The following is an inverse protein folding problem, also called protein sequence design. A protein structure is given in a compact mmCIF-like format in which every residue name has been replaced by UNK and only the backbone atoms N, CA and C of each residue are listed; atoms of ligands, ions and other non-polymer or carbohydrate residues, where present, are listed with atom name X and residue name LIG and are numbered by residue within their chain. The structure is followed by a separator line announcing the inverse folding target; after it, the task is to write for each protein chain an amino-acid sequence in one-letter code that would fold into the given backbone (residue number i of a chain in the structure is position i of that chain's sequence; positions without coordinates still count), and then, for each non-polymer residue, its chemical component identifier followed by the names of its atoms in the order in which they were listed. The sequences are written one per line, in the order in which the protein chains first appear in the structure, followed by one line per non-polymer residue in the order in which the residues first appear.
data_IF_548216993368
#
_entry.id   IF_548216993368
#
_cell.length_a   1.000
_cell.length_b   1.000
_cell.length_c   1.000
_cell.angle_alpha   90.00
_cell.angle_beta   90.00
_cell.angle_gamma   90.00
#
_symmetry.space_group_name_H-M   'P 1'
#
loop_
_entity.id
_entity.type
_entity.pdbx_description
1 polymer ?
#
# COMPACT_ATOMS: atom_id res chain seq x y z
N UNK A 1 -10.45 5.47 2.92
CA UNK A 1 -9.86 4.72 3.55
C UNK A 1 -9.86 3.54 2.14
N UNK A 2 -8.80 3.48 2.66
CA UNK A 2 -8.46 1.64 1.43
C UNK A 2 -8.57 0.68 1.56
N UNK A 3 -8.26 -0.09 1.09
CA UNK A 3 -8.60 -1.99 1.38
C UNK A 3 -7.60 -2.01 2.63
N UNK A 4 -6.29 -1.11 2.36
CA UNK A 4 -5.25 -1.72 2.99
C UNK A 4 -5.68 -1.61 4.89
N UNK A 5 -6.24 -0.18 4.39
CA UNK A 5 -7.00 0.56 6.00
C UNK A 5 -7.72 -0.73 6.60
N UNK A 6 -8.35 -1.16 5.89
CA UNK A 6 -9.57 -1.84 6.13
C UNK A 6 -9.00 -3.73 6.87
N UNK A 7 -7.58 -3.91 6.42
CA UNK A 7 -7.16 -4.87 6.46
C UNK A 7 -6.50 -4.87 8.29
N UNK A 8 -6.07 -3.53 8.24
CA UNK A 8 -5.24 -2.79 9.44
C UNK A 8 -5.56 -3.12 10.37
N UNK A 9 -7.33 -2.49 10.45
CA UNK A 9 -8.22 -2.37 11.55
C UNK A 9 -8.76 -3.81 11.96
N UNK A 10 -9.08 -5.11 10.87
CA UNK A 10 -9.14 -6.02 11.12
C UNK A 10 -8.31 -7.06 11.84
N UNK A 11 -6.83 -6.52 12.04
CA UNK A 11 -5.81 -7.15 12.71
C UNK A 11 -5.48 -7.19 13.59
N UNK A 12 -6.28 -5.95 14.34
CA UNK A 12 -6.71 -5.89 15.79
C UNK A 12 -7.54 -6.97 16.09
N UNK A 13 -8.29 -7.09 15.89
CA UNK A 13 -9.50 -7.94 16.02
C UNK A 13 -8.97 -8.70 16.83
N UNK A 14 -9.81 -10.09 17.86
CA UNK A 14 -9.27 -10.97 18.99
C UNK A 14 -9.99 -12.23 17.76
N UNK A 15 -8.80 -13.13 18.04
CA UNK A 15 -8.84 -14.32 17.64
C UNK A 15 -8.85 -15.55 18.71
N UNK A 16 -9.27 -16.46 18.61
CA UNK A 16 -8.71 -17.91 19.78
C UNK A 16 -7.67 -18.60 18.32
N UNK A 17 -6.39 -18.56 19.11
CA UNK A 17 -5.53 -19.19 19.15
C UNK A 17 -4.81 -20.66 20.19
N UNK A 18 -4.62 -21.43 19.49
CA UNK A 18 -3.84 -22.66 20.65
C UNK A 18 -2.25 -22.97 20.16
N UNK A 19 -1.52 -22.40 21.21
CA UNK A 19 0.02 -22.17 20.80
C UNK A 19 0.36 -23.72 21.53
N UNK A 20 1.70 -24.00 21.06
CA UNK A 20 2.65 -25.45 20.94
C UNK A 20 3.59 -24.76 21.99
N UNK A 21 3.55 -24.32 22.63
CA UNK A 21 4.59 -23.40 24.12
C UNK A 21 4.38 -22.85 25.01
N UNK A 22 4.86 -23.08 26.18
CA UNK A 22 4.49 -22.94 27.55
C UNK A 22 5.48 -21.15 27.55
N UNK A 23 4.93 -19.97 27.99
CA UNK A 23 5.82 -19.10 28.29
C UNK A 23 5.35 -18.36 29.70
N UNK A 24 6.28 -17.54 30.67
CA UNK A 24 5.74 -16.91 31.64
C UNK A 24 5.15 -15.89 31.89
N UNK A 25 3.98 -15.52 32.38
CA UNK A 25 3.20 -14.26 31.98
C UNK A 25 4.58 -13.04 31.56
N UNK A 26 3.98 -12.53 30.09
CA UNK A 26 4.83 -11.26 29.27
C UNK A 26 3.40 -10.68 29.43
N UNK A 27 4.08 -9.13 29.73
CA UNK A 27 3.15 -8.02 29.66
C UNK A 27 3.38 -7.57 27.46
N UNK A 28 2.36 -7.13 26.98
CA UNK A 28 2.40 -7.06 25.85
C UNK A 28 2.25 -5.72 25.59
N UNK A 29 2.50 -4.44 25.03
CA UNK A 29 2.14 -2.76 24.90
C UNK A 29 0.41 -3.04 24.71
N UNK A 30 0.06 -3.50 23.92
CA UNK A 30 -1.65 -3.63 23.23
C UNK A 30 -1.93 -4.80 23.57
N UNK A 31 -1.63 -5.83 24.25
CA UNK A 31 -2.46 -6.73 24.59
C UNK A 31 -2.73 -7.13 26.03
N UNK A 32 -2.17 -6.25 27.23
CA UNK A 32 -1.47 -6.36 28.29
C UNK A 32 -1.22 -7.91 28.67
N UNK A 33 -1.39 -8.46 30.10
CA UNK A 33 -0.39 -9.23 30.63
C UNK A 33 -0.75 -10.83 29.99
N UNK A 34 -0.33 -11.43 29.19
CA UNK A 34 -0.70 -13.02 28.38
C UNK A 34 0.26 -14.15 29.00
N UNK A 35 -0.12 -15.24 29.40
CA UNK A 35 0.70 -16.29 29.77
C UNK A 35 -0.13 -17.42 28.72
N UNK A 36 1.06 -17.70 27.80
CA UNK A 36 0.55 -18.86 26.26
C UNK A 36 1.23 -20.31 27.81
N UNK A 37 0.01 -20.81 27.04
CA UNK A 37 -0.20 -22.46 27.87
C UNK A 37 -0.05 -23.26 26.45
N UNK A 38 0.94 -24.12 26.35
CA UNK A 38 0.49 -25.27 25.36
C UNK A 38 -0.48 -26.17 25.52
N UNK A 39 -1.89 -25.98 24.12
CA UNK A 39 -2.85 -26.90 24.12
C UNK A 39 -3.98 -25.91 24.59
N UNK A 40 -4.06 -25.01 25.78
CA UNK A 40 -4.91 -24.32 25.57
C UNK A 40 -5.57 -22.96 24.66
N UNK A 41 -7.00 -22.82 24.48
CA UNK A 41 -7.18 -21.40 23.25
C UNK A 41 -7.07 -20.36 24.55
N UNK A 42 -6.39 -19.21 23.65
CA UNK A 42 -6.40 -17.77 23.91
C UNK A 42 -6.88 -16.83 22.91
N UNK A 43 -7.15 -16.10 23.47
CA UNK A 43 -7.41 -14.89 22.78
C UNK A 43 -6.16 -13.81 22.35
N UNK A 44 -6.64 -13.72 21.04
CA UNK A 44 -5.08 -12.76 21.22
C UNK A 44 -5.44 -12.39 20.05
N UNK A 45 -4.75 -10.86 19.62
CA UNK A 45 -4.96 -9.90 18.07
C UNK A 45 -4.64 -10.87 17.02
N UNK A 46 -5.39 -10.49 15.70
CA UNK A 46 -5.14 -11.35 14.73
C UNK A 46 -3.04 -10.99 14.41
N UNK A 47 -3.11 -9.56 14.48
CA UNK A 47 -1.92 -9.74 14.05
C UNK A 47 -0.57 -10.41 14.71
N UNK A 48 -1.07 -10.31 15.78
CA UNK A 48 -0.08 -11.67 16.43
C UNK A 48 -0.22 -12.99 16.23
N UNK A 49 -1.54 -13.43 16.41
CA UNK A 49 -0.93 -14.77 15.09
C UNK A 49 -0.62 -15.06 14.32
N UNK A 50 -0.69 -14.09 13.38
CA UNK A 50 -0.04 -14.14 12.11
C UNK A 50 1.28 -14.87 11.84
N UNK A 51 2.13 -13.68 13.27
CA UNK A 51 3.19 -14.28 13.80
C UNK A 51 3.80 -15.20 14.60
N UNK A 52 3.10 -15.40 15.44
CA UNK A 52 2.98 -16.66 15.81
C UNK A 52 3.21 -18.31 15.41
N UNK A 53 1.70 -17.86 13.76
CA UNK A 53 1.89 -18.95 13.31
C UNK A 53 3.26 -19.07 11.84
N UNK A 54 3.50 -17.29 11.38
CA UNK A 54 4.84 -17.48 10.90
C UNK A 54 6.05 -18.16 10.96
N UNK A 55 5.88 -18.82 12.73
CA UNK A 55 6.96 -19.08 13.40
C UNK A 55 7.27 -20.94 13.79
N UNK A 56 5.64 -20.97 13.25
CA UNK A 56 4.80 -22.43 13.53
C UNK A 56 4.75 -22.79 15.20
N UNK A 57 4.63 -21.77 15.52
CA UNK A 57 4.20 -21.66 17.07
C UNK A 57 3.07 -22.09 17.89
N UNK A 58 1.90 -22.94 16.58
CA UNK A 58 0.39 -23.10 17.00
C UNK A 58 -0.11 -22.66 15.46
N UNK A 59 -1.54 -22.68 16.18
CA UNK A 59 -2.53 -22.67 14.98
C UNK A 59 -3.88 -22.29 15.47
N UNK A 60 -4.67 -21.22 14.62
CA UNK A 60 -6.01 -20.71 15.21
C UNK A 60 -7.30 -21.65 14.71
N UNK A 61 -7.96 -21.25 15.92
CA UNK A 61 -9.42 -21.80 16.03
C UNK A 61 -10.27 -21.12 14.34
N UNK A 62 -10.45 -22.03 14.02
CA UNK A 62 -11.82 -21.25 13.08
C UNK A 62 -12.70 -20.88 13.51
N UNK A 63 -13.21 -18.88 13.25
CA UNK A 63 -14.65 -19.15 13.57
C UNK A 63 -16.02 -19.90 13.46
N UNK A 64 -16.72 -19.93 14.18
CA UNK A 64 -17.79 -20.69 14.39
C UNK A 64 -18.63 -20.90 12.92
N UNK A 65 -18.87 -19.45 12.60
CA UNK A 65 -19.29 -18.60 11.15
C UNK A 65 -18.72 -18.93 9.88
N UNK A 66 -17.62 -19.71 9.98
CA UNK A 66 -16.44 -19.60 8.35
C UNK A 66 -16.80 -21.29 8.12
N UNK A 67 -17.51 -21.74 8.30
CA UNK A 67 -18.21 -23.12 8.00
C UNK A 67 -19.38 -23.07 6.81
N UNK A 68 -19.11 -23.63 5.91
CA UNK A 68 -19.93 -24.07 4.64
C UNK A 68 -21.74 -24.32 5.02
N UNK A 69 -22.03 -24.69 6.12
CA UNK A 69 -23.29 -24.63 7.04
C UNK A 69 -23.72 -23.19 6.58
N UNK A 70 -23.13 -22.63 7.80
CA UNK A 70 -22.92 -20.91 7.69
C UNK A 70 -23.46 -20.16 7.14
N UNK A 71 -22.33 -20.19 5.99
CA UNK A 71 -22.07 -19.29 4.52
C UNK A 71 -23.23 -19.84 3.80
N UNK A 72 -23.76 -21.26 3.62
CA UNK A 72 -25.15 -21.35 2.43
C UNK A 72 -26.15 -20.73 3.31
N UNK A 73 -25.96 -20.72 4.86
CA UNK A 73 -27.37 -20.03 5.17
C UNK A 73 -27.42 -18.21 5.53
N UNK A 74 -25.97 -18.11 5.46
CA UNK A 74 -26.03 -16.23 5.18
C UNK A 74 -26.49 -15.88 3.83
N UNK A 75 -26.19 -16.81 2.68
CA UNK A 75 -26.58 -16.79 1.05
C UNK A 75 -27.96 -16.75 0.64
N UNK A 76 -28.86 -18.24 1.79
CA UNK A 76 -29.99 -17.71 1.50
C UNK A 76 -30.86 -16.95 1.87
N UNK A 77 -30.53 -16.16 3.58
CA UNK A 77 -30.86 -15.01 4.37
C UNK A 77 -30.99 -13.68 3.25
N UNK A 78 -29.83 -13.47 2.54
CA UNK A 78 -29.20 -12.72 1.64
C UNK A 78 -30.37 -12.66 0.70
N UNK A 79 -30.83 -14.31 0.09
CA UNK A 79 -31.70 -14.05 -1.24
C UNK A 79 -33.24 -13.49 -0.71
N UNK A 80 -33.20 -13.92 0.32
CA UNK A 80 -35.03 -13.53 0.96
C UNK A 80 -34.86 -12.56 1.26
N UNK A 81 -34.03 -11.49 1.87
CA UNK A 81 -34.26 -10.12 2.39
C UNK A 81 -34.03 -9.31 1.32
N UNK A 82 -35.02 -8.14 0.90
CA UNK A 82 -34.79 -7.37 0.02
C UNK A 82 -34.04 -6.50 0.80
N UNK A 83 -33.70 -6.14 2.24
CA UNK A 83 -32.22 -5.03 2.17
C UNK A 83 -31.01 -5.67 2.45
N UNK A 84 -29.82 -5.57 3.29
CA UNK A 84 -28.95 -6.53 3.28
C UNK A 84 -29.00 -7.24 4.47
N UNK A 85 -28.84 -8.53 4.60
CA UNK A 85 -28.94 -9.29 5.59
C UNK A 85 -27.94 -8.52 6.78
N UNK A 86 -28.00 -8.91 7.90
CA UNK A 86 -27.34 -9.01 8.93
C UNK A 86 -26.20 -9.92 8.97
N UNK A 87 -24.72 -9.29 8.89
CA UNK A 87 -23.92 -10.98 8.78
C UNK A 87 -23.02 -10.39 10.04
N UNK A 88 -21.78 -11.01 10.38
CA UNK A 88 -20.63 -10.94 11.22
C UNK A 88 -19.58 -9.52 11.09
N UNK A 89 -19.30 -8.71 11.81
CA UNK A 89 -19.04 -7.64 11.73
C UNK A 89 -17.87 -8.18 10.93
N UNK A 90 -17.27 -7.08 9.63
CA UNK A 90 -15.78 -7.66 9.13
C UNK A 90 -15.74 -9.29 8.84
N UNK A 91 -17.12 -9.82 8.24
CA UNK A 91 -16.42 -11.00 7.75
C UNK A 91 -16.06 -11.13 6.98
N UNK A 92 -15.78 -10.68 5.72
CA UNK A 92 -15.23 -10.76 4.28
C UNK A 92 -13.57 -10.61 4.63
N UNK A 93 -13.18 -9.18 5.78
CA UNK A 93 -11.92 -9.36 5.69
C UNK A 93 -11.68 -10.18 6.76
N UNK A 94 -12.18 -10.75 7.71
CA UNK A 94 -11.41 -11.64 8.43
C UNK A 94 -11.27 -13.20 7.40
N UNK A 95 -12.27 -13.28 7.01
CA UNK A 95 -12.34 -14.59 6.17
C UNK A 95 -11.18 -14.41 4.98
N UNK A 96 -11.01 -13.45 4.77
CA UNK A 96 -9.37 -13.28 3.30
C UNK A 96 -8.45 -13.36 4.09
N UNK A 97 -8.37 -13.00 4.93
CA UNK A 97 -7.41 -12.80 6.28
C UNK A 97 -6.78 -14.40 6.48
N UNK A 98 -7.98 -14.91 7.00
CA UNK A 98 -7.73 -16.29 7.46
C UNK A 98 -7.66 -17.83 6.49
N UNK A 99 -8.28 -17.44 5.35
CA UNK A 99 -8.23 -18.18 4.05
C UNK A 99 -6.64 -18.05 3.59
N UNK A 100 -5.84 -16.83 3.41
CA UNK A 100 -4.54 -16.89 2.72
C UNK A 100 -3.34 -16.54 4.13
N UNK A 101 -3.78 -16.65 5.03
CA UNK A 101 -2.68 -16.84 6.06
C UNK A 101 -2.48 -18.41 7.27
N UNK A 102 -3.31 -19.23 7.10
CA UNK A 102 -4.39 -20.10 8.17
C UNK A 102 -5.03 -20.87 7.57
N UNK A 103 -4.45 -21.12 5.72
CA UNK A 103 -5.07 -22.16 4.93
C UNK A 103 -4.81 -23.77 5.70
N UNK A 104 -4.00 -24.06 6.58
CA UNK A 104 -3.52 -25.21 7.07
C UNK A 104 -4.49 -25.66 8.07
N UNK A 105 -4.95 -24.58 8.76
CA UNK A 105 -6.06 -24.90 9.54
C UNK A 105 -7.60 -24.80 9.62
N UNK A 106 -7.99 -24.57 8.47
CA UNK A 106 -9.17 -24.35 7.69
C UNK A 106 -9.39 -25.78 7.00
N UNK A 107 -11.16 -26.30 7.37
CA UNK A 107 -11.54 -27.07 6.66
C UNK A 107 -11.43 -27.00 5.08
N UNK A 108 -11.79 -27.33 3.97
CA UNK A 108 -12.89 -27.55 3.07
C UNK A 108 -12.63 -25.90 2.10
N UNK A 109 -11.25 -25.13 2.50
CA UNK A 109 -11.04 -23.64 2.05
C UNK A 109 -11.13 -23.29 0.72
N UNK A 110 -11.31 -24.65 -0.05
CA UNK A 110 -12.48 -23.98 -1.96
C UNK A 110 -13.55 -23.98 -1.44
N UNK A 111 -14.35 -24.97 -0.90
CA UNK A 111 -15.77 -24.34 -0.99
C UNK A 111 -16.04 -23.40 -0.38
N UNK A 112 -15.52 -23.26 1.10
CA UNK A 112 -15.59 -21.71 1.57
C UNK A 112 -15.29 -20.79 0.76
N UNK A 113 -14.45 -20.28 0.04
CA UNK A 113 -13.88 -19.28 -1.03
C UNK A 113 -15.18 -19.03 -1.80
N UNK A 114 -15.54 -20.34 -2.51
CA UNK A 114 -16.67 -20.55 -3.62
C UNK A 114 -17.56 -19.93 -3.05
N UNK A 115 -17.94 -19.65 -1.86
CA UNK A 115 -19.42 -19.35 -0.89
C UNK A 115 -19.32 -17.87 -0.26
N UNK A 116 -18.10 -17.56 -0.02
CA UNK A 116 -17.94 -16.31 0.12
C UNK A 116 -18.05 -15.54 -1.18
N UNK A 117 -17.60 -15.56 -2.15
CA UNK A 117 -17.18 -15.15 -3.36
C UNK A 117 -19.19 -15.18 -4.01
N UNK A 118 -19.89 -15.94 -3.57
CA UNK A 118 -21.26 -15.91 -3.96
C UNK A 118 -22.11 -14.72 -3.13
N UNK A 119 -21.77 -15.07 -1.47
CA UNK A 119 -21.94 -14.44 -1.06
C UNK A 119 -21.93 -12.62 -1.36
N UNK A 120 -20.80 -12.24 -1.61
CA UNK A 120 -20.17 -11.19 -1.68
C UNK A 120 -20.48 -10.76 -3.38
N UNK A 121 -20.58 -11.68 -4.54
CA UNK A 121 -21.16 -11.25 -5.36
C UNK A 121 -22.60 -10.56 -5.60
N UNK A 122 -23.66 -11.53 -4.27
CA UNK A 122 -24.82 -11.05 -4.37
C UNK A 122 -25.17 -9.84 -3.50
N UNK A 123 -24.45 -9.64 -2.50
CA UNK A 123 -24.47 -8.15 -1.83
C UNK A 123 -23.80 -7.04 -2.84
N UNK A 124 -22.85 -7.24 -3.55
CA UNK A 124 -22.60 -6.62 -4.40
C UNK A 124 -23.30 -5.94 -5.96
N UNK A 125 -24.46 -7.05 -6.19
CA UNK A 125 -24.81 -6.70 -6.74
C UNK A 125 -26.47 -5.90 -6.21
N UNK A 126 -26.57 -6.10 -4.94
CA UNK A 126 -27.56 -5.33 -4.35
C UNK A 126 -26.95 -3.77 -3.70
N UNK A 127 -26.07 -3.68 -3.67
CA UNK A 127 -25.40 -2.10 -3.62
C UNK A 127 -25.51 -1.48 -5.14
N UNK A 128 -25.25 -2.28 -5.45
CA UNK A 128 -25.29 -1.87 -7.05
C UNK A 128 -26.51 -1.18 -7.61
N UNK A 129 -27.68 -2.15 -7.38
CA UNK A 129 -28.75 -1.91 -7.78
C UNK A 129 -29.47 -1.03 -6.47
N UNK A 130 -28.93 -0.52 -5.54
CA UNK A 130 -29.25 0.42 -4.45
C UNK A 130 -28.60 1.85 -4.94
N UNK A 131 -27.56 1.70 -5.82
CA UNK A 131 -26.93 2.38 -6.21
C UNK A 131 -27.04 3.39 -6.79
N UNK A 132 -27.87 2.70 -7.87
CA UNK A 132 -28.55 3.18 -9.41
C UNK A 132 -29.94 3.40 -9.23
N UNK A 133 -30.76 3.51 -7.85
CA UNK A 133 -31.85 4.13 -8.03
C UNK A 133 -31.85 5.42 -7.09
N UNK A 134 -30.69 5.02 -6.23
CA UNK A 134 -30.32 6.42 -6.32
C UNK A 134 -29.80 7.62 -6.65
N UNK A 135 -28.90 7.34 -7.51
CA UNK A 135 -28.43 8.40 -8.91
C UNK A 135 -29.59 8.76 -9.69
N UNK A 136 -30.92 8.15 -9.83
CA UNK A 136 -31.68 8.67 -10.58
C UNK A 136 -32.79 9.12 -9.91
N UNK A 137 -32.73 9.60 -8.39
CA UNK A 137 -33.63 10.68 -7.51
C UNK A 137 -33.12 11.87 -7.86
N UNK A 138 -34.10 12.38 -7.65
CA UNK A 138 -34.52 13.73 -8.23
C UNK A 138 -34.27 14.50 -6.75
N UNK A 139 -35.46 14.43 -5.90
CA UNK A 139 -36.08 15.14 -4.61
C UNK A 139 -34.74 14.65 -3.09
N UNK A 140 -34.20 13.65 -3.66
CA UNK A 140 -33.77 13.49 -1.95
C UNK A 140 -32.31 12.90 -2.00
N UNK A 141 -31.48 13.50 -1.06
CA UNK A 141 -30.13 13.65 -1.54
C UNK A 141 -29.44 12.63 -0.43
N UNK A 142 -30.24 11.71 0.18
CA UNK A 142 -29.69 10.91 1.48
C UNK A 142 -30.09 9.48 1.05
N UNK A 143 -29.29 8.69 1.80
CA UNK A 143 -29.69 7.49 1.57
C UNK A 143 -29.44 6.19 2.67
N UNK A 144 -30.11 5.60 3.27
CA UNK A 144 -29.65 4.88 4.38
C UNK A 144 -29.48 3.50 4.14
N UNK A 145 -28.16 2.96 4.15
CA UNK A 145 -28.01 1.74 4.05
C UNK A 145 -27.19 1.07 5.22
N UNK A 146 -28.25 -0.10 5.76
CA UNK A 146 -27.97 -0.82 7.28
C UNK A 146 -27.27 -1.90 6.32
N UNK A 147 -26.84 -2.84 7.69
CA UNK A 147 -25.81 -3.75 7.87
C UNK A 147 -24.75 -3.73 6.20
N UNK A 148 -23.93 -2.49 6.20
CA UNK A 148 -22.91 -2.77 5.42
C UNK A 148 -21.51 -3.20 5.85
N UNK A 149 -21.14 -3.92 5.48
CA UNK A 149 -19.56 -4.16 6.18
C UNK A 149 -18.36 -2.68 5.96
N UNK A 150 -17.50 -3.10 6.77
CA UNK A 150 -16.23 -2.47 5.95
C UNK A 150 -15.67 -2.21 5.64
N UNK A 151 -15.60 -3.44 4.76
CA UNK A 151 -14.88 -3.85 3.44
C UNK A 151 -15.78 -3.55 2.36
N UNK A 152 -16.63 -3.55 2.15
CA UNK A 152 -18.24 -3.16 1.47
C UNK A 152 -18.19 -1.50 1.38
N UNK A 153 -17.83 -0.62 2.29
CA UNK A 153 -17.87 0.86 2.31
C UNK A 153 -16.57 1.03 1.66
N UNK A 154 -15.41 0.33 2.16
CA UNK A 154 -14.22 0.59 1.37
C UNK A 154 -14.02 0.77 0.07
N UNK A 155 -14.72 -0.44 -0.44
CA UNK A 155 -14.46 -0.58 -1.98
C UNK A 155 -15.75 0.05 -2.56
N UNK A 156 -16.79 0.36 -1.89
CA UNK A 156 -17.69 1.19 -2.71
C UNK A 156 -17.87 2.78 -2.53
N UNK A 157 -17.00 3.32 -1.08
CA UNK A 157 -17.18 4.84 -0.95
C UNK A 157 -16.66 5.80 -2.28
N UNK A 158 -15.76 5.13 -2.47
CA UNK A 158 -14.85 5.78 -3.89
C UNK A 158 -15.33 5.98 -5.03
N UNK A 159 -16.53 5.03 -5.72
CA UNK A 159 -16.94 5.20 -6.32
C UNK A 159 -18.46 6.12 -5.90
N UNK A 160 -18.89 6.47 -5.18
CA UNK A 160 -20.31 7.22 -4.94
C UNK A 160 -19.80 8.59 -4.98
N UNK A 161 -18.57 8.82 -3.94
CA UNK A 161 -17.88 9.72 -3.77
C UNK A 161 -17.74 11.04 -5.01
N UNK A 162 -17.36 9.91 -6.06
CA UNK A 162 -16.96 10.68 -7.34
C UNK A 162 -18.14 10.73 -8.26
N UNK A 163 -19.07 9.58 -8.60
CA UNK A 163 -20.52 9.78 -9.06
C UNK A 163 -21.41 10.70 -8.68
N UNK A 164 -21.07 10.92 -7.03
CA UNK A 164 -22.05 12.34 -6.34
C UNK A 164 -21.79 13.83 -6.91
N UNK A 165 -19.96 13.77 -6.58
CA UNK A 165 -19.98 15.36 -7.38
C UNK A 165 -19.81 15.77 -8.95
N UNK A 166 -19.71 14.15 -9.15
CA UNK A 166 -19.70 14.86 -10.90
C UNK A 166 -21.63 15.12 -11.05
N UNK A 167 -22.45 14.13 -11.14
CA UNK A 167 -23.60 14.26 -10.48
C UNK A 167 -24.16 16.10 -10.59
N UNK A 168 -23.90 16.38 -9.04
CA UNK A 168 -23.54 17.69 -8.23
C UNK A 168 -23.38 19.23 -9.60
N UNK A 169 -22.16 18.37 -9.97
CA UNK A 169 -21.33 19.60 -11.05
C UNK A 169 -22.44 19.78 -12.03
N UNK A 170 -22.78 18.55 -12.50
CA UNK A 170 -23.92 18.18 -13.64
C UNK A 170 -25.04 19.19 -13.36
N UNK A 171 -25.87 19.06 -12.23
CA UNK A 171 -27.00 19.38 -11.63
C UNK A 171 -26.97 21.17 -11.55
N UNK A 172 -25.61 21.09 -11.17
CA UNK A 172 -25.40 22.60 -10.75
C UNK A 172 -24.95 23.66 -12.07
N UNK A 173 -24.05 23.02 -13.21
CA UNK A 173 -23.69 23.61 -14.71
C UNK A 173 -25.01 23.43 -15.13
N UNK A 174 -26.38 22.40 -15.45
CA UNK A 174 -27.74 22.57 -16.35
C UNK A 174 -28.80 23.76 -15.63
N UNK A 175 -28.38 23.78 -14.43
CA UNK A 175 -29.67 24.40 -13.33
C UNK A 175 -28.53 26.27 -13.86
N UNK A 176 -27.22 26.44 -13.80
CA UNK A 176 -26.62 28.22 -14.98
C UNK A 176 -27.35 28.16 -15.87
N UNK A 177 -27.20 26.94 -16.80
CA UNK A 177 -27.74 27.45 -17.89
C UNK A 177 -29.43 27.39 -18.16
N UNK A 178 -29.84 26.90 -17.69
CA UNK A 178 -31.44 26.91 -17.00
C UNK A 178 -31.77 28.59 -17.13
N UNK A 179 -31.09 28.99 -16.16
CA UNK A 179 -30.96 30.38 -16.14
C UNK A 179 -30.55 31.23 -16.81
N UNK A 180 -29.76 31.05 -17.93
CA UNK A 180 -28.92 31.97 -18.74
C UNK A 180 -29.29 31.79 -20.10
N UNK A 181 -29.96 30.64 -20.82
CA UNK A 181 -30.62 30.44 -22.39
C UNK A 181 -31.73 31.38 -22.30
N UNK A 182 -32.04 32.19 -23.47
CA UNK A 182 -33.22 32.20 -24.12
C UNK A 182 -33.58 30.76 -24.81
N UNK A 183 -35.24 30.44 -24.38
CA UNK A 183 -35.79 29.23 -25.18
C UNK A 183 -35.77 28.90 -26.42
N UNK A 184 -34.44 28.72 -27.04
CA UNK A 184 -34.09 27.84 -28.35
C UNK A 184 -34.09 26.58 -28.56
N UNK A 185 -34.69 25.80 -28.73
CA UNK A 185 -34.95 24.08 -28.79
C UNK A 185 -33.78 24.04 -30.19
N UNK A 186 -32.69 23.80 -29.50
CA UNK A 186 -31.51 22.95 -29.97
C UNK A 186 -31.58 21.63 -30.29
N UNK A 187 -31.78 20.79 -31.26
CA UNK A 187 -31.66 19.26 -31.38
C UNK A 187 -30.43 19.09 -31.86
N UNK A 188 -29.66 18.19 -30.46
CA UNK A 188 -28.67 17.80 -30.53
C UNK A 188 -28.26 16.70 -31.08
N UNK A 189 -28.32 16.07 -31.71
CA UNK A 189 -28.43 14.45 -32.00
C UNK A 189 -26.86 14.09 -31.97
N UNK A 190 -27.07 13.32 -30.52
CA UNK A 190 -25.98 12.74 -30.32
C UNK A 190 -25.93 11.31 -30.75
N UNK A 191 -24.73 11.35 -31.47
CA UNK A 191 -24.16 10.04 -32.38
C UNK A 191 -23.64 8.86 -31.25
N UNK A 192 -24.65 7.69 -30.69
CA UNK A 192 -24.58 6.88 -29.66
C UNK A 192 -23.33 5.84 -30.71
N UNK A 193 -22.32 5.83 -29.98
CA UNK A 193 -21.02 4.68 -30.30
C UNK A 193 -21.45 3.85 -29.60
N UNK A 194 -22.35 2.86 -30.19
CA UNK A 194 -23.08 1.74 -29.34
C UNK A 194 -21.74 1.00 -28.51
N UNK A 195 -21.63 0.74 -27.59
CA UNK A 195 -21.71 0.24 -26.36
C UNK A 195 -21.37 -0.97 -26.77
N UNK A 196 -20.89 -1.70 -27.15
CA UNK A 196 -20.81 -3.41 -27.50
C UNK A 196 -20.66 -4.39 -26.57
N UNK A 197 -22.03 -4.47 -25.65
CA UNK A 197 -22.03 -5.73 -24.78
C UNK A 197 -22.65 -7.26 -25.65
N UNK A 198 -20.80 -7.07 -26.01
CA UNK A 198 -20.33 -8.49 -26.42
C UNK A 198 -18.88 -8.77 -26.56
N UNK A 199 -18.58 -9.19 -25.25
CA UNK A 199 -17.68 -10.28 -24.68
C UNK A 199 -17.18 -10.41 -23.52
N UNK A 200 -17.61 -12.07 -23.36
CA UNK A 200 -17.24 -12.00 -21.51
C UNK A 200 -16.05 -12.57 -21.54
N UNK A 201 -15.08 -11.51 -21.71
CA UNK A 201 -13.81 -12.08 -21.26
C UNK A 201 -13.53 -11.82 -20.02
N UNK A 202 -12.93 -12.97 -19.25
CA UNK A 202 -12.12 -13.30 -18.39
C UNK A 202 -10.80 -12.73 -17.87
N UNK A 203 -9.84 -12.02 -19.05
CA UNK A 203 -9.32 -11.44 -18.79
C UNK A 203 -9.17 -10.10 -19.15
N UNK A 204 -10.19 -9.16 -19.18
CA UNK A 204 -10.27 -7.99 -18.80
C UNK A 204 -10.76 -7.63 -17.35
N UNK A 205 -11.50 -8.79 -16.53
CA UNK A 205 -11.67 -8.99 -15.20
C UNK A 205 -10.19 -8.86 -14.32
N UNK A 206 -9.25 -9.80 -15.08
CA UNK A 206 -8.05 -9.64 -14.60
C UNK A 206 -6.96 -8.14 -14.67
N UNK A 207 -7.44 -8.06 -15.41
CA UNK A 207 -6.60 -6.63 -15.89
C UNK A 207 -7.36 -5.40 -15.12
N UNK A 208 -8.48 -5.04 -14.99
CA UNK A 208 -8.89 -3.90 -13.55
C UNK A 208 -8.87 -4.14 -12.40
N UNK A 209 -8.68 -5.85 -11.85
CA UNK A 209 -8.49 -6.40 -10.95
C UNK A 209 -6.97 -5.93 -10.24
N UNK A 210 -6.47 -6.88 -11.13
CA UNK A 210 -4.80 -6.38 -10.67
C UNK A 210 -3.80 -5.34 -11.51
N UNK A 211 -4.29 -4.72 -12.14
CA UNK A 211 -4.32 -3.04 -12.93
C UNK A 211 -4.01 -2.15 -11.98
N UNK A 212 -4.74 -2.03 -10.61
CA UNK A 212 -4.20 -0.85 -9.24
C UNK A 212 -3.15 -1.96 -8.62
N UNK A 213 -3.29 -3.52 -8.52
CA UNK A 213 -2.32 -3.87 -8.17
C UNK A 213 -1.13 -4.68 -8.00
N UNK A 214 -0.77 -4.26 -9.37
CA UNK A 214 0.73 -4.31 -9.93
C UNK A 214 1.20 -3.13 -10.00
N UNK A 215 2.51 -2.95 -9.23
CA UNK A 215 3.01 -2.15 -8.88
C UNK A 215 3.40 -1.31 -10.77
N UNK A 216 2.45 0.08 -10.69
CA UNK A 216 2.61 0.71 -11.70
C UNK A 216 3.71 0.58 -12.71
N UNK A 217 3.75 -0.43 -13.32
CA UNK A 217 5.22 -0.73 -14.31
C UNK A 217 5.16 0.56 -15.28
N UNK A 218 4.38 1.03 -15.48
CA UNK A 218 4.45 2.36 -16.07
C UNK A 218 5.30 3.67 -15.58
N UNK A 219 4.49 3.94 -14.28
CA UNK A 219 5.55 4.12 -13.40
C UNK A 219 6.96 4.28 -13.09
N UNK A 220 7.18 2.91 -12.65
CA UNK A 220 8.40 2.54 -12.59
C UNK A 220 9.21 2.69 -14.05
N UNK A 221 8.60 2.76 -15.31
CA UNK A 221 9.84 2.62 -16.67
C UNK A 221 9.33 4.35 -17.10
N UNK A 222 8.52 5.28 -16.13
CA UNK A 222 8.52 6.77 -16.46
C UNK A 222 9.75 7.45 -15.32
N UNK A 223 9.80 6.89 -14.42
CA UNK A 223 10.89 6.94 -13.76
C UNK A 223 12.56 6.36 -13.94
N UNK A 224 12.57 5.37 -14.35
CA UNK A 224 13.60 4.77 -15.22
C UNK A 224 14.48 5.66 -16.62
N UNK A 225 13.08 6.17 -17.17
CA UNK A 225 13.66 6.95 -18.64
C UNK A 225 13.93 8.09 -17.86
N UNK A 226 13.06 8.84 -16.88
CA UNK A 226 13.80 10.59 -15.92
C UNK A 226 14.77 10.16 -15.39
N UNK A 227 15.54 9.10 -14.95
CA UNK A 227 16.58 8.88 -14.61
C UNK A 227 18.43 9.13 -15.43
N UNK A 228 17.58 8.04 -16.46
CA UNK A 228 18.84 8.48 -17.81
C UNK A 228 18.75 9.88 -18.55
N UNK A 229 17.63 10.34 -18.60
CA UNK A 229 17.50 11.16 -19.56
C UNK A 229 17.59 12.44 -18.67
N UNK A 230 17.18 12.42 -17.70
CA UNK A 230 17.72 13.73 -16.51
C UNK A 230 18.74 13.35 -15.89
N UNK A 231 18.98 12.61 -14.81
CA UNK A 231 20.10 12.46 -14.02
C UNK A 231 21.38 11.94 -14.52
N UNK A 232 21.43 11.42 -15.65
CA UNK A 232 22.84 11.45 -16.43
C UNK A 232 23.63 12.26 -16.66
N UNK A 233 22.64 13.40 -17.86
CA UNK A 233 23.33 14.34 -17.97
C UNK A 233 23.63 15.32 -17.17
N UNK A 234 23.14 15.47 -16.21
CA UNK A 234 23.09 16.52 -14.84
C UNK A 234 24.34 16.14 -14.00
N UNK A 235 24.95 14.79 -14.09
CA UNK A 235 25.85 14.40 -13.23
C UNK A 235 27.45 14.46 -14.01
N UNK A 236 26.87 14.40 -15.98
CA UNK A 236 28.51 14.75 -16.75
C UNK A 236 28.34 16.34 -16.55
N UNK A 237 27.37 16.85 -16.79
CA UNK A 237 27.93 18.43 -16.54
C UNK A 237 28.81 18.66 -15.84
N UNK A 238 27.69 18.31 -13.88
CA UNK A 238 28.58 18.71 -12.81
C UNK A 238 29.90 17.87 -13.06
N UNK A 239 30.11 16.42 -13.65
CA UNK A 239 31.70 16.04 -13.46
C UNK A 239 32.65 17.30 -14.27
N UNK A 240 31.77 17.40 -15.41
CA UNK A 240 32.72 18.50 -16.50
C UNK A 240 32.94 19.52 -16.06
N UNK A 241 32.08 20.20 -15.16
CA UNK A 241 32.36 21.59 -14.53
C UNK A 241 33.51 21.23 -13.23
N UNK A 242 33.32 20.30 -12.76
CA UNK A 242 34.16 19.92 -11.58
C UNK A 242 35.78 19.68 -12.39
N UNK A 243 35.61 18.71 -13.37
CA UNK A 243 36.77 18.12 -14.39
C UNK A 243 37.96 19.50 -14.44
N UNK A 244 36.82 20.92 -15.18
CA UNK A 244 37.49 21.78 -15.52
C UNK A 244 37.77 22.78 -14.51
N UNK A 245 37.56 22.58 -13.04
CA UNK A 245 37.45 23.56 -12.27
C UNK A 245 38.52 22.92 -11.54
N UNK A 246 39.06 21.80 -11.58
CA UNK A 246 40.17 20.82 -11.08
C UNK A 246 41.44 20.90 -12.11
N UNK A 247 41.38 20.86 -13.46
CA UNK A 247 41.95 21.45 -14.33
C UNK A 247 43.20 23.11 -13.92
N UNK A 248 41.70 24.03 -13.43
CA UNK A 248 42.31 25.38 -13.37
C UNK A 248 43.00 25.12 -12.10
N UNK A 249 42.77 24.55 -10.84
CA UNK A 249 43.96 24.41 -9.81
C UNK A 249 44.86 23.65 -9.75
N UNK A 250 44.97 22.48 -10.75
CA UNK A 250 46.37 22.22 -10.95
C UNK A 250 46.72 23.21 -11.56
N UNK A 251 46.92 24.02 -12.53
CA UNK A 251 47.31 25.14 -13.13
C UNK A 251 47.54 26.06 -12.13
N UNK A 252 47.26 26.28 -10.74
CA UNK A 252 47.37 27.37 -9.70
C UNK A 252 48.80 26.87 -9.41
N UNK A 253 49.81 27.42 -8.78
CA UNK A 253 51.13 27.41 -8.15
C UNK A 253 50.51 26.86 -6.52
N UNK A 254 51.16 26.29 -5.66
CA UNK A 254 51.13 25.42 -4.74
C UNK A 254 50.82 26.76 -3.61
N UNK A 255 50.05 26.64 -3.00
CA UNK A 255 49.95 27.96 -1.59
C UNK A 255 51.41 27.31 -0.49
N UNK A 256 52.09 28.51 -0.05
CA UNK A 256 52.83 28.42 1.17
C UNK A 256 52.32 26.94 2.20
N UNK A 257 53.02 26.36 2.83
CA UNK A 257 52.42 25.61 4.00
C UNK A 257 52.95 26.64 4.94
N UNK A 258 51.47 26.69 5.62
CA UNK A 258 51.58 27.31 6.89
C UNK A 258 51.27 26.04 8.10
N UNK A 259 52.40 26.55 9.25
CA UNK A 259 52.38 25.23 10.21
C UNK A 259 51.39 25.70 10.72
N UNK A 260 49.99 25.42 11.10
CA UNK A 260 49.33 25.57 12.25
C UNK A 260 49.60 24.05 13.30
N UNK A 261 49.54 24.29 14.66
CA UNK A 261 49.68 24.03 15.36
C UNK A 261 48.50 22.81 15.74
N UNK A 262 47.73 22.83 15.73
CA UNK A 262 46.27 21.99 15.84
C UNK A 262 46.21 21.02 14.53
N UNK A 263 46.43 21.55 13.27
CA UNK A 263 46.26 20.61 12.17
C UNK A 263 46.72 19.22 11.77
N UNK A 264 48.01 19.38 12.79
CA UNK A 264 48.90 17.50 12.86
C UNK A 264 49.03 17.43 14.43
N UNK A 265 48.10 17.41 15.06
CA UNK A 265 48.08 16.99 16.79
C UNK A 265 47.91 15.70 16.40
N UNK A 266 47.97 14.17 16.70
CA UNK A 266 47.87 13.10 16.79
C UNK A 266 47.91 12.24 18.31
N UNK A 267 46.73 11.57 18.61
CA UNK A 267 46.78 10.67 19.39
C UNK A 267 47.11 9.15 19.15
N UNK A 268 47.16 8.53 18.05
CA UNK A 268 47.56 7.48 17.51
C UNK A 268 48.07 7.35 16.20
N UNK A 269 48.96 6.56 15.82
CA UNK A 269 49.14 6.20 14.33
C UNK A 269 47.99 5.92 13.58
N UNK A 270 48.35 6.12 12.07
CA UNK A 270 46.73 5.41 11.30
C UNK A 270 47.51 3.72 10.77
N UNK A 271 46.49 3.45 10.81
CA UNK A 271 46.92 1.68 10.43
C UNK A 271 47.04 1.26 9.51
N UNK A 272 47.57 2.17 8.59
CA UNK A 272 48.25 1.97 7.40
C UNK A 272 49.72 2.02 7.54
N UNK A 273 50.82 1.61 6.36
CA UNK A 273 51.58 1.45 6.03
C UNK A 273 53.01 2.00 7.17
N UNK A 274 53.11 3.43 6.82
CA UNK A 274 53.98 4.12 7.93
C UNK A 274 53.66 4.57 9.38
N UNK A 275 52.41 4.94 9.35
CA UNK A 275 51.81 5.07 10.37
C UNK A 275 51.34 6.54 10.37
N UNK A 276 52.56 7.27 9.41
CA UNK A 276 52.39 8.56 9.19
C UNK A 276 51.45 9.20 7.89
N UNK A 277 50.95 8.46 7.25
CA UNK A 277 49.83 8.78 6.07
C UNK A 277 48.83 8.22 6.40
N UNK A 278 47.90 9.23 5.69
CA UNK A 278 46.76 8.72 5.53
C UNK A 278 45.97 7.64 4.32
N UNK A 279 44.96 7.02 4.36
CA UNK A 279 45.01 6.05 2.80
C UNK A 279 44.71 6.74 1.79
N UNK A 280 44.34 8.21 1.80
CA UNK A 280 44.03 9.05 0.28
C UNK A 280 45.24 10.07 0.93
N UNK A 281 46.58 9.73 0.72
CA UNK A 281 47.47 10.51 1.28
C UNK A 281 47.90 10.87 -0.29
N UNK A 282 48.34 12.11 -0.97
CA UNK A 282 49.00 12.47 -2.11
C UNK A 282 50.33 12.93 -1.86
N UNK A 283 51.48 12.13 -1.99
CA UNK A 283 52.91 12.87 -1.93
C UNK A 283 53.13 13.86 -2.62
N UNK A 284 52.47 14.39 -3.41
CA UNK A 284 52.99 15.61 -3.71
C UNK A 284 52.16 16.94 -3.66
N UNK A 285 51.07 16.86 -3.03
CA UNK A 285 50.08 17.79 -2.28
C UNK A 285 49.99 17.79 -1.30
N UNK A 286 49.84 16.69 -0.26
CA UNK A 286 49.94 16.70 1.31
C UNK A 286 51.31 16.79 2.03
N UNK A 287 51.16 17.83 2.66
CA UNK A 287 52.59 18.00 3.99
C UNK A 287 52.75 16.64 4.94
N UNK A 288 53.70 16.03 5.53
CA UNK A 288 53.46 15.26 6.38
C UNK A 288 54.39 15.88 7.06
N UNK A 289 54.09 16.25 8.67
CA UNK A 289 55.04 16.30 9.60
C UNK A 289 56.61 15.96 9.65
N UNK A 290 57.43 16.83 9.63
CA UNK A 290 59.04 16.18 9.73
C UNK A 290 59.78 15.37 8.06
N UNK A 291 58.89 15.28 7.60
CA UNK A 291 59.19 15.12 5.98
C UNK A 291 59.31 16.26 5.26
N UNK A 292 58.26 17.11 5.21
CA UNK A 292 58.02 17.93 3.70
C UNK A 292 57.23 17.07 3.40
N UNK A 293 57.23 17.82 2.33
CA UNK A 293 56.08 17.88 0.83
C UNK A 293 57.15 16.29 0.22
N UNK A 294 57.01 14.99 -0.20
CA UNK A 294 57.65 14.42 -0.77
C UNK A 294 57.94 14.38 -2.16
N UNK A 295 57.01 14.56 -2.75
CA UNK A 295 57.47 14.74 -4.38
C UNK A 295 57.02 16.08 -4.85
N UNK A 296 57.62 16.61 -5.88
CA UNK A 296 57.48 17.89 -6.32
C UNK A 296 55.93 17.54 -7.57
N UNK A 297 55.24 18.82 -7.22
CA UNK A 297 54.25 18.79 -8.28
C UNK A 297 55.50 18.73 -9.59
N UNK A 298 54.16 17.48 -10.72
CA UNK A 298 54.46 17.62 -12.13
C UNK A 298 53.45 18.14 -12.85
N UNK A 299 53.74 19.01 -13.61
CA UNK A 299 52.69 19.89 -14.17
C UNK A 299 51.88 19.41 -15.34
#
# INVERSE_FOLDING_TARGET
MGIEDCQYIVEQSLINFIPNFNTSEEEFCSSGVIKFTAGLPIEIPIWMAIMLKSRHKGSVVCPEWLNQRSLEQFINEEKEQFTFAPIPENLFSIALLLINKFKDDIEDVDIIKTLLQDLWDKRLWKMRTSLAKYFLQEDTYHVRINNITLFETCYIGPIISAGSKTLDDIKMSTSRLLTLAPKSVSRTSVRNSGINYSSWNFNNYKKTLLGPMQPAKGVKDTYRKMFFIASVPCIALTMYVAWRDHQKHHAQERKEYVPYEYLNVRKKAFPFRDGNHTLFHNPSEQYVPGVGYEKERHH
#
